data_IF_715111912617
#
_entry.id   IF_715111912617
#
_cell.length_a   1.000
_cell.length_b   1.000
_cell.length_c   1.000
_cell.angle_alpha   90.00
_cell.angle_beta   90.00
_cell.angle_gamma   90.00
#
_symmetry.space_group_name_H-M   'P 1'
#
loop_
_entity.id
_entity.type
_entity.pdbx_description
1 polymer ?
#
# COMPACT_ATOMS: atom_id res chain seq x y z
N UNK A 1 -0.93 -22.63 -11.92
CA UNK A 1 -1.12 -21.16 -11.14
C UNK A 1 -1.81 -20.70 -12.07
N UNK A 2 -3.02 -20.02 -11.52
CA UNK A 2 -4.13 -19.08 -11.73
C UNK A 2 -4.07 -17.82 -11.54
N UNK A 3 -3.93 -16.62 -12.75
CA UNK A 3 -3.59 -15.58 -12.48
C UNK A 3 -4.94 -14.78 -13.26
N UNK A 4 -4.88 -13.91 -12.51
CA UNK A 4 -6.41 -12.70 -12.78
C UNK A 4 -5.25 -11.27 -12.58
N UNK A 5 -4.86 -10.72 -13.37
CA UNK A 5 -4.25 -9.71 -13.55
C UNK A 5 -5.34 -8.07 -14.45
N UNK A 6 -5.97 -6.98 -13.86
CA UNK A 6 -6.90 -6.18 -13.92
C UNK A 6 -5.91 -5.00 -14.13
N UNK A 7 -4.80 -5.13 -13.61
CA UNK A 7 -3.81 -3.72 -13.77
C UNK A 7 -3.77 -2.90 -14.75
N UNK A 8 -3.61 -3.31 -16.21
CA UNK A 8 -3.68 -2.63 -17.16
C UNK A 8 -4.99 -2.05 -17.73
N UNK A 9 -6.16 -2.62 -17.13
CA UNK A 9 -7.58 -2.02 -17.42
C UNK A 9 -7.89 -0.99 -16.42
N UNK A 10 -7.52 -0.88 -14.88
CA UNK A 10 -7.82 0.07 -14.00
C UNK A 10 -6.44 0.55 -13.76
N UNK A 11 -6.63 2.09 -14.52
CA UNK A 11 -6.00 3.20 -14.14
C UNK A 11 -5.26 3.68 -12.50
N UNK A 12 -4.12 4.00 -12.23
CA UNK A 12 -3.90 4.90 -11.51
C UNK A 12 -3.82 5.76 -11.27
N UNK A 13 -4.55 6.10 -10.27
CA UNK A 13 -4.66 7.56 -9.43
C UNK A 13 -3.82 7.18 -8.10
N UNK A 14 -3.43 8.76 -7.88
CA UNK A 14 -2.78 8.92 -6.72
C UNK A 14 -3.79 10.14 -5.96
N UNK A 15 -3.78 9.99 -4.53
CA UNK A 15 -4.94 10.26 -3.92
C UNK A 15 -4.54 12.18 -3.71
N UNK A 16 -5.63 13.25 -4.08
CA UNK A 16 -5.70 14.31 -4.42
C UNK A 16 -5.47 15.53 -3.11
N UNK A 17 -6.18 14.56 -2.15
CA UNK A 17 -6.85 14.96 -0.56
C UNK A 17 -6.04 14.41 0.53
N UNK A 18 -5.34 14.74 1.56
CA UNK A 18 -5.35 13.89 2.60
C UNK A 18 -6.73 13.13 3.07
N UNK A 19 -6.96 12.06 3.27
CA UNK A 19 -8.78 11.71 3.37
C UNK A 19 -8.88 11.39 1.94
N UNK A 20 -8.45 11.16 0.93
CA UNK A 20 -9.25 11.05 0.23
C UNK A 20 -9.34 9.55 -0.86
N UNK A 21 -8.72 8.83 -0.02
CA UNK A 21 -7.94 7.24 -0.84
C UNK A 21 -9.35 6.64 -0.84
N UNK A 22 -10.63 6.71 0.05
CA UNK A 22 -11.89 6.12 -0.50
C UNK A 22 -12.60 6.76 -1.99
N UNK A 23 -11.77 8.05 -2.35
CA UNK A 23 -12.55 8.53 -3.72
C UNK A 23 -11.45 8.22 -4.92
N UNK A 24 -10.03 8.19 -4.60
CA UNK A 24 -9.32 7.40 -5.62
C UNK A 24 -9.42 6.46 -5.69
N UNK A 25 -9.69 5.47 -4.71
CA UNK A 25 -10.16 4.23 -4.95
C UNK A 25 -11.16 3.91 -5.64
N UNK A 26 -12.61 4.63 -5.56
CA UNK A 26 -13.56 4.87 -5.99
C UNK A 26 -13.42 5.29 -7.33
N UNK A 27 -12.81 6.38 -8.27
CA UNK A 27 -12.02 6.48 -8.75
C UNK A 27 -11.67 5.66 -9.72
N UNK A 28 -10.63 5.21 -9.18
CA UNK A 28 -9.52 3.88 -9.96
C UNK A 28 -10.75 2.44 -10.21
N UNK A 29 -11.57 1.88 -9.18
CA UNK A 29 -12.38 1.39 -9.48
C UNK A 29 -13.45 1.33 -10.45
N UNK A 30 -14.12 2.78 -10.29
CA UNK A 30 -15.33 2.91 -11.61
C UNK A 30 -14.18 3.25 -12.92
N UNK A 31 -13.14 3.55 -13.31
CA UNK A 31 -12.21 3.71 -14.25
C UNK A 31 -11.74 2.36 -14.80
N UNK A 32 -11.74 1.58 -14.04
CA UNK A 32 -11.59 -0.24 -14.01
C UNK A 32 -12.57 -0.82 -14.53
N UNK A 33 -13.79 -0.77 -15.18
CA UNK A 33 -14.73 -1.60 -15.14
C UNK A 33 -14.54 -2.59 -16.72
N UNK A 34 -14.67 -3.33 -16.91
CA UNK A 34 -14.41 -4.42 -17.59
C UNK A 34 -14.41 -4.10 -18.90
N UNK A 35 -15.73 -3.68 -19.35
CA UNK A 35 -16.31 -3.07 -20.92
C UNK A 35 -15.55 -1.62 -20.75
N UNK A 36 -14.55 -0.85 -21.64
CA UNK A 36 -13.72 0.38 -21.82
C UNK A 36 -15.24 1.21 -22.33
N UNK A 37 -16.64 0.17 -22.87
CA UNK A 37 -17.73 1.97 -22.93
C UNK A 37 -18.30 1.97 -21.95
N UNK A 38 -18.56 0.87 -20.43
CA UNK A 38 -18.99 1.27 -19.52
C UNK A 38 -18.22 2.55 -18.67
N UNK A 39 -16.57 2.45 -19.22
CA UNK A 39 -15.82 3.57 -18.21
C UNK A 39 -16.28 4.92 -18.37
N UNK A 40 -17.25 5.85 -17.14
CA UNK A 40 -17.12 7.02 -17.18
C UNK A 40 -15.90 7.36 -16.24
N UNK A 41 -15.26 8.66 -16.62
CA UNK A 41 -14.47 9.13 -16.07
C UNK A 41 -15.15 10.13 -14.74
N UNK A 42 -14.95 10.50 -13.78
CA UNK A 42 -15.24 11.24 -12.36
C UNK A 42 -14.14 11.57 -11.48
N UNK A 43 -13.80 12.72 -11.45
CA UNK A 43 -12.98 13.46 -10.52
C UNK A 43 -12.86 13.18 -9.10
N UNK A 44 -11.59 12.97 -8.44
CA UNK A 44 -11.79 12.70 -6.92
C UNK A 44 -12.72 13.70 -6.20
N UNK A 45 -13.22 15.01 -6.22
CA UNK A 45 -14.02 15.64 -5.57
C UNK A 45 -15.32 15.14 -5.92
N UNK A 46 -15.79 14.45 -7.26
CA UNK A 46 -17.07 14.31 -7.80
C UNK A 46 -17.18 12.92 -6.59
N UNK A 47 -16.43 12.26 -6.94
CA UNK A 47 -16.69 10.65 -5.90
C UNK A 47 -16.98 11.00 -4.52
N UNK A 48 -15.50 11.82 -3.67
CA UNK A 48 -15.94 12.18 -2.37
C UNK A 48 -17.26 13.11 -2.25
N UNK A 49 -17.72 13.82 -3.08
CA UNK A 49 -19.12 14.40 -2.90
C UNK A 49 -19.93 13.67 -2.50
N UNK A 50 -19.82 12.41 -3.52
CA UNK A 50 -21.05 11.31 -3.70
C UNK A 50 -20.90 10.52 -2.45
N UNK A 51 -19.48 10.16 -1.74
CA UNK A 51 -18.98 9.52 -0.67
C UNK A 51 -19.71 10.64 0.38
N UNK A 52 -19.68 11.30 0.68
CA UNK A 52 -20.02 11.96 1.85
C UNK A 52 -21.48 11.82 2.26
N UNK A 53 -22.44 11.84 1.11
CA UNK A 53 -23.64 11.97 0.81
C UNK A 53 -24.42 10.28 1.16
N UNK A 54 -23.29 9.43 0.87
CA UNK A 54 -24.27 7.68 1.35
C UNK A 54 -23.19 7.36 2.16
N UNK A 55 -22.27 7.91 3.48
CA UNK A 55 -21.52 7.56 4.59
C UNK A 55 -22.88 7.53 5.55
N UNK A 56 -22.30 6.94 6.36
CA UNK A 56 -23.57 6.15 7.39
C UNK A 56 -24.11 7.72 7.98
N UNK A 57 -24.75 7.80 8.71
CA UNK A 57 -25.33 9.07 9.36
C UNK A 57 -25.77 8.14 10.89
N UNK A 58 -24.63 7.17 11.13
CA UNK A 58 -25.31 6.80 12.50
C UNK A 58 -23.38 7.65 13.23
N UNK A 59 -23.85 8.05 14.66
CA UNK A 59 -22.89 8.06 15.45
C UNK A 59 -22.43 7.92 16.05
N UNK A 60 -21.67 6.27 15.34
CA UNK A 60 -20.89 5.79 16.09
C UNK A 60 -19.58 5.57 14.85
N UNK A 61 -20.41 6.18 13.63
CA UNK A 61 -19.50 6.12 12.46
C UNK A 61 -18.69 7.56 12.13
N UNK A 62 -19.52 8.48 12.65
CA UNK A 62 -19.07 9.90 12.39
C UNK A 62 -17.81 10.41 12.09
N UNK A 63 -16.86 9.77 12.35
CA UNK A 63 -15.01 9.99 12.41
C UNK A 63 -14.77 9.32 11.15
N UNK A 64 -15.16 8.98 10.72
CA UNK A 64 -14.77 7.63 8.59
C UNK A 64 -14.90 9.31 8.14
N UNK A 65 -13.58 9.46 7.67
CA UNK A 65 -13.54 10.01 5.55
C UNK A 65 -14.62 9.14 4.81
N UNK A 66 -14.09 8.45 4.71
CA UNK A 66 -14.91 7.81 3.91
C UNK A 66 -15.27 6.32 4.41
N UNK A 67 -16.35 5.96 5.01
CA UNK A 67 -16.29 4.87 5.25
C UNK A 67 -17.73 3.79 4.40
N UNK A 68 -17.58 2.58 4.36
CA UNK A 68 -18.17 1.27 3.71
C UNK A 68 -18.97 1.57 2.60
N UNK A 69 -20.14 2.35 3.50
CA UNK A 69 -21.49 2.03 3.25
C UNK A 69 -21.42 3.65 1.90
N UNK A 70 -20.58 5.02 2.13
CA UNK A 70 -20.25 5.77 1.71
C UNK A 70 -19.81 5.24 0.01
N UNK A 71 -18.35 4.30 0.19
CA UNK A 71 -17.48 3.87 -0.53
C UNK A 71 -18.62 3.33 -1.82
N UNK A 72 -19.44 2.19 -1.03
CA UNK A 72 -20.73 1.01 -1.91
C UNK A 72 -21.90 2.68 -2.40
N UNK A 73 -21.81 2.83 -1.93
CA UNK A 73 -23.25 4.06 -2.21
C UNK A 73 -23.04 4.97 -3.09
N UNK A 74 -21.51 5.35 -3.04
CA UNK A 74 -21.29 5.91 -4.62
C UNK A 74 -20.85 5.09 -5.47
N UNK A 75 -20.09 4.00 -5.41
CA UNK A 75 -20.03 3.26 -6.65
C UNK A 75 -21.56 2.47 -6.94
N UNK A 76 -22.80 2.38 -6.53
CA UNK A 76 -23.59 2.33 -6.85
C UNK A 76 -24.57 3.23 -7.52
N UNK A 77 -24.04 4.24 -7.12
CA UNK A 77 -25.00 5.62 -7.96
C UNK A 77 -23.92 6.01 -9.24
N UNK A 78 -22.99 5.79 -9.12
CA UNK A 78 -22.15 6.19 -10.40
C UNK A 78 -21.86 5.00 -11.01
N UNK A 79 -23.00 4.05 -11.19
CA UNK A 79 -22.65 2.86 -11.62
C UNK A 79 -23.32 2.87 -13.27
N UNK A 80 -22.07 2.37 -14.38
CA UNK A 80 -23.09 2.16 -15.45
C UNK A 80 -22.17 1.07 -15.86
N UNK A 81 -22.57 0.18 -16.87
CA UNK A 81 -24.48 0.23 -17.12
C UNK A 81 -25.05 0.48 -16.08
N UNK A 82 -26.22 0.14 -16.50
CA UNK A 82 -27.40 -0.45 -15.36
C UNK A 82 -27.40 -1.77 -15.00
N UNK A 83 -27.40 -2.27 -13.59
CA UNK A 83 -27.14 -3.74 -13.65
C UNK A 83 -25.55 -4.19 -12.56
N UNK A 84 -24.79 -2.90 -12.79
CA UNK A 84 -23.68 -3.29 -11.88
C UNK A 84 -24.21 -2.95 -10.12
N UNK A 85 -23.77 -4.30 -9.42
CA UNK A 85 -24.54 -3.99 -8.68
C UNK A 85 -23.54 -4.03 -7.17
N UNK A 86 -23.40 -2.66 -6.19
CA UNK A 86 -21.85 -2.91 -5.51
C UNK A 86 -22.59 -2.70 -4.43
N UNK A 87 -21.66 -4.30 -3.62
CA UNK A 87 -21.87 -4.53 -2.09
C UNK A 87 -20.71 -4.86 -1.46
N UNK A 88 -21.12 -3.44 -0.48
CA UNK A 88 -20.28 -3.91 0.76
C UNK A 88 -20.53 -5.33 1.48
N UNK A 89 -18.95 -5.81 1.55
CA UNK A 89 -18.97 -7.22 2.37
C UNK A 89 -17.80 -7.20 3.39
N UNK A 90 -18.47 -7.38 4.81
CA UNK A 90 -17.75 -6.90 5.72
C UNK A 90 -17.65 -8.51 6.74
N UNK A 91 -16.75 -9.32 7.08
CA UNK A 91 -16.91 -10.40 7.84
C UNK A 91 -15.44 -9.96 8.96
N UNK A 92 -16.22 -10.92 10.38
CA UNK A 92 -14.54 -10.92 10.85
C UNK A 92 -13.27 -12.01 10.25
N UNK A 93 -14.04 -13.19 9.61
CA UNK A 93 -12.98 -14.10 9.18
C UNK A 93 -12.50 -13.45 7.40
N UNK A 94 -10.95 -13.37 7.82
CA UNK A 94 -10.32 -12.70 6.57
C UNK A 94 -10.26 -13.67 5.38
N UNK A 95 -9.85 -14.51 5.99
CA UNK A 95 -10.24 -15.51 4.55
C UNK A 95 -11.32 -15.77 3.59
N UNK A 96 -12.38 -15.54 4.42
CA UNK A 96 -13.75 -15.47 4.08
C UNK A 96 -14.15 -14.09 2.95
N UNK A 97 -13.23 -13.10 3.47
CA UNK A 97 -13.65 -12.09 2.34
C UNK A 97 -12.27 -11.69 1.13
N UNK A 98 -11.32 -12.56 1.81
CA UNK A 98 -10.53 -12.56 0.56
C UNK A 98 -11.26 -13.44 -0.19
N UNK A 99 -11.81 -14.86 -0.11
CA UNK A 99 -12.03 -15.83 -1.21
C UNK A 99 -13.11 -14.68 -2.02
N UNK A 100 -13.97 -14.19 -0.78
CA UNK A 100 -15.04 -13.03 -2.14
C UNK A 100 -14.35 -12.30 -3.02
N UNK A 101 -13.45 -11.58 -2.66
CA UNK A 101 -12.65 -10.79 -3.48
C UNK A 101 -12.18 -11.34 -4.79
N UNK A 102 -11.67 -12.42 -4.56
CA UNK A 102 -10.94 -13.38 -5.50
C UNK A 102 -11.74 -13.74 -6.39
N UNK A 103 -12.49 -14.60 -6.13
CA UNK A 103 -13.62 -15.18 -6.81
C UNK A 103 -14.63 -14.37 -7.75
N UNK A 104 -15.15 -13.03 -7.14
CA UNK A 104 -15.54 -11.89 -8.06
C UNK A 104 -14.86 -11.36 -9.21
N UNK A 105 -13.55 -10.68 -9.06
CA UNK A 105 -12.61 -10.53 -9.57
C UNK A 105 -12.82 -11.92 -10.83
N UNK A 106 -12.62 -12.93 -10.14
CA UNK A 106 -12.19 -14.31 -11.51
C UNK A 106 -13.93 -14.05 -12.80
N UNK A 107 -14.51 -13.94 -11.81
CA UNK A 107 -16.05 -14.17 -12.56
C UNK A 107 -16.50 -12.70 -13.62
N UNK A 108 -16.16 -11.69 -12.76
CA UNK A 108 -16.76 -10.21 -13.30
C UNK A 108 -15.48 -9.56 -13.30
N UNK A 109 -14.75 -9.79 -13.10
CA UNK A 109 -13.72 -9.12 -13.73
C UNK A 109 -13.34 -7.21 -13.27
N UNK A 110 -14.18 -7.02 -12.21
CA UNK A 110 -13.85 -5.49 -11.32
C UNK A 110 -12.91 -5.75 -10.72
N UNK A 111 -12.08 -4.76 -10.60
CA UNK A 111 -11.40 -4.20 -9.32
C UNK A 111 -11.84 -4.44 -8.00
N UNK A 112 -11.16 -4.73 -7.05
CA UNK A 112 -11.99 -4.57 -5.58
C UNK A 112 -11.34 -3.53 -4.28
N UNK A 113 -12.60 -2.62 -4.26
CA UNK A 113 -11.45 -1.26 -3.08
C UNK A 113 -11.84 -2.67 -1.54
N UNK A 114 -10.71 -2.40 -0.93
CA UNK A 114 -10.83 -2.63 0.26
C UNK A 114 -10.01 -1.71 1.54
N UNK A 115 -10.47 -2.16 3.22
CA UNK A 115 -9.83 -1.52 3.48
C UNK A 115 -8.52 -2.18 4.24
N UNK A 116 -7.53 -1.67 4.76
CA UNK A 116 -6.17 -1.95 4.67
C UNK A 116 -5.94 -1.48 6.30
N UNK A 117 -4.59 -1.71 6.61
CA UNK A 117 -3.86 -0.87 7.46
C UNK A 117 -4.64 -0.82 8.76
N UNK A 118 -5.84 -1.83 9.23
CA UNK A 118 -7.25 -1.87 10.39
C UNK A 118 -8.45 -0.92 10.11
N UNK A 119 -8.19 -0.91 8.87
CA UNK A 119 -9.58 0.13 8.84
C UNK A 119 -8.89 1.69 8.49
N UNK A 120 -7.90 1.78 8.58
CA UNK A 120 -7.42 3.46 7.98
C UNK A 120 -6.96 3.93 6.69
N UNK A 121 -6.71 2.61 5.47
CA UNK A 121 -7.17 2.88 3.93
C UNK A 121 -7.92 2.35 3.31
N UNK A 122 -8.19 2.78 2.10
CA UNK A 122 -8.53 2.11 1.39
C UNK A 122 -7.64 2.05 -0.08
N UNK A 123 -7.39 0.88 -0.72
CA UNK A 123 -6.43 0.79 -1.89
C UNK A 123 -7.38 -0.61 -2.79
N UNK A 124 -7.31 -0.83 -4.21
CA UNK A 124 -7.69 -1.16 -5.18
C UNK A 124 -7.30 -2.79 -5.34
N UNK A 125 -7.76 -3.81 -5.18
CA UNK A 125 -6.94 -5.03 -5.33
C UNK A 125 -7.65 -5.25 -7.39
N UNK A 126 -6.06 -5.25 -7.55
CA UNK A 126 -5.99 -5.26 -9.27
C UNK A 126 -5.56 -6.77 -9.71
N UNK A 127 -5.09 -7.49 -8.65
CA UNK A 127 -4.98 -8.81 -9.37
C UNK A 127 -4.31 -9.83 -8.37
N UNK A 128 -4.45 -11.34 -8.77
CA UNK A 128 -3.31 -12.24 -7.92
C UNK A 128 -3.32 -13.19 -8.87
N UNK A 129 -2.08 -14.03 -7.95
CA UNK A 129 -1.71 -15.58 -8.57
C UNK A 129 -2.36 -16.55 -7.40
N UNK A 130 -3.10 -17.85 -7.84
CA UNK A 130 -3.42 -18.43 -7.16
C UNK A 130 -2.80 -20.12 -7.34
N UNK A 131 -2.84 -20.74 -6.31
CA UNK A 131 -2.62 -22.31 -6.97
C UNK A 131 -3.56 -23.06 -7.47
N UNK A 132 -4.83 -23.01 -7.26
CA UNK A 132 -6.22 -23.67 -7.48
C UNK A 132 -7.05 -22.11 -8.03
N UNK A 133 -8.35 -22.84 -9.32
CA UNK A 133 -8.94 -21.63 -9.41
C UNK A 133 -10.08 -21.05 -8.36
N UNK A 134 -9.85 -19.79 -7.85
CA UNK A 134 -11.38 -19.41 -6.95
C UNK A 134 -12.54 -19.24 -8.12
N UNK A 135 -13.42 -20.04 -7.51
CA UNK A 135 -14.53 -20.79 -7.70
C UNK A 135 -14.95 -21.05 -6.57
N UNK A 136 -16.71 -21.48 -6.91
CA UNK A 136 -17.61 -21.97 -5.56
C UNK A 136 -17.45 -23.12 -5.07
N UNK A 137 -17.29 -23.45 -3.61
CA UNK A 137 -16.21 -24.45 -3.14
C UNK A 137 -15.01 -24.67 -3.01
N UNK A 138 -13.88 -23.69 -3.73
CA UNK A 138 -12.80 -24.21 -4.25
C UNK A 138 -11.88 -23.82 -2.84
N UNK A 139 -10.59 -23.89 -2.07
CA UNK A 139 -10.23 -23.22 -1.24
C UNK A 139 -8.40 -22.97 -1.21
N UNK A 140 -8.14 -21.79 -2.73
CA UNK A 140 -6.98 -21.65 -2.89
C UNK A 140 -6.14 -21.13 -2.12
N UNK A 141 -4.77 -21.85 -2.22
CA UNK A 141 -3.38 -20.83 -1.86
C UNK A 141 -3.15 -19.26 -2.55
N UNK A 142 -3.19 -18.26 -1.95
CA UNK A 142 -2.64 -17.36 -2.78
C UNK A 142 -0.95 -17.17 -2.53
N UNK A 143 -0.67 -16.55 -3.61
CA UNK A 143 0.47 -16.67 -3.95
C UNK A 143 1.14 -15.33 -4.20
N UNK A 144 0.40 -14.40 -4.83
CA UNK A 144 0.82 -13.27 -4.88
C UNK A 144 -0.39 -12.20 -4.58
N UNK A 145 -0.88 -11.40 -4.39
CA UNK A 145 -1.37 -10.14 -4.99
C UNK A 145 -1.32 -8.81 -5.42
N UNK A 146 -1.57 -8.09 -6.45
CA UNK A 146 -1.69 -6.69 -6.90
C UNK A 146 -2.75 -5.72 -6.59
N UNK A 147 -2.11 -4.59 -5.68
CA UNK A 147 -2.60 -3.51 -5.64
C UNK A 147 -2.52 -2.23 -7.00
N UNK A 148 -3.72 -1.28 -6.74
CA UNK A 148 -3.39 0.04 -6.50
C UNK A 148 -3.75 1.01 -5.56
N UNK A 149 -2.84 1.51 -4.87
CA UNK A 149 -2.72 2.65 -3.82
C UNK A 149 -2.70 4.27 -3.70
N UNK A 150 -3.53 4.76 -3.62
CA UNK A 150 -3.37 6.34 -3.99
C UNK A 150 -2.43 6.84 -3.25
N UNK A 151 -1.56 6.25 -2.55
CA UNK A 151 -0.48 6.66 -1.43
C UNK A 151 0.69 6.10 -2.81
N UNK A 152 2.02 7.28 -2.89
CA UNK A 152 2.04 8.63 -1.93
C UNK A 152 0.85 9.61 -2.78
N UNK A 153 0.66 10.53 -1.79
CA UNK A 153 -0.51 12.23 -2.31
C UNK A 153 -0.11 12.30 -3.68
N UNK A 154 -0.70 12.08 -4.53
CA UNK A 154 -0.91 12.96 -5.84
C UNK A 154 0.38 11.90 -7.06
N UNK A 155 0.65 10.80 -6.43
CA UNK A 155 1.49 10.16 -7.03
C UNK A 155 0.80 8.51 -7.50
N UNK A 156 0.33 7.98 -5.91
CA UNK A 156 -0.36 6.49 -6.36
C UNK A 156 0.98 5.67 -6.65
N UNK A 157 0.79 4.28 -6.37
CA UNK A 157 1.81 3.16 -6.79
C UNK A 157 0.92 2.00 -6.84
N UNK A 158 1.87 1.23 -7.70
CA UNK A 158 1.12 0.04 -8.07
C UNK A 158 2.10 -1.33 -7.81
N UNK A 159 1.23 -1.88 -6.60
CA UNK A 159 2.21 -2.59 -5.69
C UNK A 159 1.74 -4.20 -5.97
N UNK A 160 2.77 -4.95 -5.91
CA UNK A 160 2.35 -6.80 -6.05
C UNK A 160 3.35 -7.57 -4.46
N UNK A 161 2.26 -8.07 -3.58
CA UNK A 161 3.09 -8.52 -2.65
C UNK A 161 3.01 -9.83 -2.54
N UNK A 162 4.26 -10.58 -1.51
CA UNK A 162 3.63 -11.70 -1.23
C UNK A 162 2.54 -12.39 -0.46
N UNK A 163 1.78 -13.14 -0.44
CA UNK A 163 0.67 -13.59 0.29
C UNK A 163 0.76 -13.35 1.81
N UNK A 164 1.99 -14.00 2.08
CA UNK A 164 2.63 -13.80 3.53
C UNK A 164 2.78 -12.27 3.99
N UNK A 165 2.82 -11.97 3.19
CA UNK A 165 3.49 -10.16 3.28
C UNK A 165 2.19 -9.74 3.43
N UNK A 166 1.08 -9.78 2.49
CA UNK A 166 0.09 -9.66 2.70
C UNK A 166 -1.00 -9.70 4.02
N UNK A 167 -0.81 -11.11 4.48
CA UNK A 167 -1.04 -11.16 5.56
C UNK A 167 -0.60 -10.84 6.83
N UNK A 168 0.88 -10.35 6.58
CA UNK A 168 1.78 -10.22 7.54
C UNK A 168 2.19 -8.70 7.65
N UNK A 169 1.52 -8.17 6.83
CA UNK A 169 1.20 -6.67 6.50
C UNK A 169 -0.12 -5.63 6.21
N UNK A 170 -0.29 -5.54 4.98
CA UNK A 170 -1.15 -4.21 5.17
C UNK A 170 -2.84 -5.01 5.78
N UNK A 171 -2.82 -6.26 5.61
CA UNK A 171 -3.89 -7.00 5.62
C UNK A 171 -4.25 -7.91 6.97
N UNK A 172 -3.14 -7.15 8.07
CA UNK A 172 -3.11 -8.55 9.00
C UNK A 172 -3.76 -8.54 10.26
N UNK A 173 -5.01 -7.06 10.30
CA UNK A 173 -5.69 -6.79 10.94
C UNK A 173 -7.21 -6.39 10.76
N UNK A 174 -8.13 -6.60 11.76
CA UNK A 174 -9.45 -6.25 11.21
C UNK A 174 -9.49 -4.76 11.57
N UNK A 175 -10.76 -3.90 11.51
CA UNK A 175 -11.37 -3.00 11.76
C UNK A 175 -10.68 -2.63 13.07
N UNK A 176 -10.22 -1.53 13.53
CA UNK A 176 -9.91 -1.31 15.12
C UNK A 176 -10.67 -0.44 15.54
N UNK A 177 -11.72 0.90 14.22
CA UNK A 177 -12.42 1.40 14.88
C UNK A 177 -13.51 1.40 15.06
N UNK A 178 -13.60 2.29 15.97
CA UNK A 178 -15.10 1.84 16.94
C UNK A 178 -16.66 2.15 16.09
N UNK A 179 -17.56 1.54 15.81
CA UNK A 179 -18.68 1.55 14.84
C UNK A 179 -19.51 0.41 14.43
N UNK A 180 -20.16 0.44 13.35
CA UNK A 180 -20.23 -0.37 12.44
C UNK A 180 -19.37 -1.75 11.96
N UNK A 181 -18.39 -1.43 11.58
CA UNK A 181 -17.15 -2.13 11.03
C UNK A 181 -16.32 -2.43 12.41
N UNK A 182 -16.42 -2.76 13.49
CA UNK A 182 -15.35 -3.34 14.14
C UNK A 182 -15.17 -4.38 14.14
N UNK A 183 -13.77 -4.89 14.43
CA UNK A 183 -13.54 -6.30 14.19
C UNK A 183 -13.94 -7.27 13.01
N UNK A 184 -14.07 -6.27 11.51
CA UNK A 184 -14.28 -6.89 10.30
C UNK A 184 -13.11 -6.46 9.58
N UNK A 185 -13.02 -7.60 8.91
CA UNK A 185 -12.80 -7.11 7.11
C UNK A 185 -13.48 -6.56 6.13
N UNK A 186 -12.28 -5.75 5.55
CA UNK A 186 -14.31 -5.01 4.71
C UNK A 186 -13.40 -4.96 3.26
N UNK A 187 -14.60 -5.38 2.03
CA UNK A 187 -14.39 -4.97 0.77
C UNK A 187 -15.96 -4.69 0.06
N UNK A 188 -15.68 -3.87 -0.91
CA UNK A 188 -16.47 -3.63 -1.77
C UNK A 188 -16.51 -4.41 -3.34
N UNK A 189 -17.28 -5.56 -3.37
CA UNK A 189 -17.56 -6.47 -4.60
C UNK A 189 -18.77 -5.77 -4.93
N UNK A 190 -18.65 -6.84 -6.34
CA UNK A 190 -19.90 -7.01 -7.74
C UNK A 190 -20.76 -8.52 -6.66
N UNK A 191 -21.85 -8.89 -6.09
CA UNK A 191 -22.33 -10.09 -5.91
C UNK A 191 -23.24 -10.47 -6.55
N UNK A 192 -24.01 -11.65 -6.22
CA UNK A 192 -24.28 -12.73 -5.07
C UNK A 192 -23.72 -14.05 -4.82
N UNK A 193 -23.85 -14.52 -3.78
CA UNK A 193 -22.52 -15.30 -2.84
C UNK A 193 -21.79 -16.14 -2.71
N UNK A 194 -20.76 -16.60 -2.93
CA UNK A 194 -20.64 -17.93 -3.18
C UNK A 194 -19.60 -18.21 -1.50
N UNK A 195 -19.65 -19.87 -1.57
CA UNK A 195 -18.68 -20.07 -0.26
C UNK A 195 -17.53 -20.32 -0.35
N UNK A 196 -16.77 -20.42 0.28
CA UNK A 196 -14.69 -20.49 0.36
C UNK A 196 -14.18 -20.11 1.12
N UNK A 197 -12.89 -20.33 0.97
CA UNK A 197 -11.85 -20.03 1.82
C UNK A 197 -10.38 -19.79 1.18
N UNK A 198 -9.51 -18.91 1.57
CA UNK A 198 -8.34 -18.42 0.97
C UNK A 198 -7.30 -19.00 2.46
N UNK A 199 -6.38 -19.82 1.71
CA UNK A 199 -4.84 -19.75 2.61
C UNK A 199 -3.99 -19.16 1.95
N UNK A 200 -3.22 -18.78 3.39
CA UNK A 200 -1.92 -18.35 3.13
C UNK A 200 -1.06 -18.90 3.83
N UNK A 201 0.44 -19.02 3.44
CA UNK A 201 1.77 -19.31 4.19
C UNK A 201 2.39 -18.80 4.86
N UNK A 202 2.28 -18.93 6.46
CA UNK A 202 2.98 -17.72 7.11
C UNK A 202 4.44 -18.11 7.02
N UNK A 203 4.96 -16.49 6.75
CA UNK A 203 6.57 -16.73 6.74
C UNK A 203 7.11 -16.05 7.77
N UNK A 204 8.31 -16.44 8.32
CA UNK A 204 9.13 -15.72 9.26
C UNK A 204 10.05 -14.79 9.10
N UNK A 205 9.01 -13.28 9.50
CA UNK A 205 9.76 -11.95 9.51
C UNK A 205 11.06 -11.56 9.69
N UNK A 206 11.11 -11.69 11.37
CA UNK A 206 12.39 -11.56 12.04
C UNK A 206 13.71 -12.62 11.86
N UNK A 207 14.73 -12.14 12.52
CA UNK A 207 15.71 -13.06 12.63
C UNK A 207 17.00 -12.36 12.91
N UNK A 208 18.18 -13.22 13.65
CA UNK A 208 19.65 -12.75 14.48
C UNK A 208 20.42 -12.15 13.70
N UNK A 209 20.72 -11.93 12.02
CA UNK A 209 21.22 -11.09 11.53
C UNK A 209 21.10 -10.59 10.07
N UNK A 210 20.85 -9.01 10.36
CA UNK A 210 20.81 -8.45 8.85
C UNK A 210 21.58 -8.70 8.03
N UNK A 211 21.05 -8.46 6.86
CA UNK A 211 21.86 -9.02 5.46
C UNK A 211 22.66 -7.30 5.59
N UNK A 212 23.85 -7.39 4.41
CA UNK A 212 24.14 -6.78 4.09
C UNK A 212 23.49 -5.54 2.84
N UNK A 213 23.73 -4.12 2.35
CA UNK A 213 22.54 -3.43 1.51
C UNK A 213 23.04 -4.34 0.29
N UNK A 214 24.33 -4.59 -0.17
CA UNK A 214 25.11 -5.33 -1.31
C UNK A 214 23.66 -6.37 -1.75
N UNK A 215 24.20 -7.14 0.05
CA UNK A 215 23.15 -8.79 -0.62
C UNK A 215 21.86 -8.47 -0.54
N UNK A 216 21.38 -7.12 0.31
CA UNK A 216 19.63 -7.23 -0.57
C UNK A 216 19.68 -6.70 -1.60
N UNK A 217 20.67 -5.85 -2.45
CA UNK A 217 20.30 -5.51 -4.16
C UNK A 217 20.39 -6.60 -5.03
N UNK A 218 21.34 -7.80 -4.25
CA UNK A 218 21.62 -9.05 -5.64
C UNK A 218 20.55 -9.76 -5.06
N UNK A 219 19.52 -10.03 -3.98
CA UNK A 219 17.97 -10.62 -3.74
C UNK A 219 17.08 -9.82 -4.73
N UNK A 220 17.05 -8.53 -4.37
CA UNK A 220 16.13 -7.51 -5.56
C UNK A 220 16.03 -7.94 -7.12
N UNK A 221 17.17 -8.32 -7.67
CA UNK A 221 17.81 -8.02 -8.90
C UNK A 221 17.37 -9.65 -8.62
N UNK A 222 17.73 -10.69 -8.38
CA UNK A 222 17.08 -11.94 -8.65
C UNK A 222 15.63 -12.19 -8.60
N UNK A 223 14.77 -11.49 -8.20
CA UNK A 223 13.21 -11.35 -7.63
C UNK A 223 12.70 -11.44 -8.76
N UNK A 224 13.25 -9.65 -9.03
CA UNK A 224 12.78 -9.48 -10.79
C UNK A 224 12.78 -10.45 -11.56
N UNK A 225 13.95 -11.19 -11.91
CA UNK A 225 13.75 -12.13 -12.90
C UNK A 225 13.41 -14.06 -12.54
N UNK A 226 13.58 -14.48 -11.42
CA UNK A 226 12.47 -15.40 -10.64
C UNK A 226 11.08 -14.94 -10.77
N UNK A 227 10.57 -13.71 -11.08
CA UNK A 227 8.83 -13.40 -11.04
C UNK A 227 8.60 -13.43 -12.22
N UNK A 228 9.89 -12.81 -13.14
CA UNK A 228 9.74 -12.39 -14.72
C UNK A 228 9.23 -10.76 -14.18
N UNK A 229 9.28 -10.09 -13.63
CA UNK A 229 8.89 -8.80 -13.39
C UNK A 229 8.99 -7.80 -14.40
N UNK A 230 10.14 -7.71 -15.26
CA UNK A 230 9.96 -7.64 -16.52
C UNK A 230 9.22 -7.61 -17.67
N UNK A 231 8.63 -8.86 -17.81
CA UNK A 231 7.39 -9.24 -18.41
C UNK A 231 5.80 -8.71 -18.43
N UNK A 232 5.83 -8.01 -17.11
CA UNK A 232 4.74 -7.82 -16.40
C UNK A 232 4.53 -6.07 -16.88
N UNK A 233 3.57 -5.71 -17.59
CA UNK A 233 3.59 -4.33 -18.27
C UNK A 233 3.84 -3.12 -17.12
N UNK A 234 3.68 -3.30 -16.04
CA UNK A 234 3.19 -2.22 -15.06
C UNK A 234 4.55 -2.61 -14.40
N UNK A 235 5.50 -3.37 -14.60
CA UNK A 235 7.15 -3.52 -13.82
C UNK A 235 8.15 -3.66 -15.43
N UNK A 236 7.53 -2.96 -16.39
CA UNK A 236 8.16 -3.02 -17.90
C UNK A 236 9.89 -2.05 -17.98
N UNK A 237 9.50 -0.75 -16.59
CA UNK A 237 10.34 -0.40 -16.59
C UNK A 237 12.21 -0.71 -16.14
N UNK A 238 11.88 -2.28 -15.07
CA UNK A 238 12.54 -2.88 -14.68
C UNK A 238 13.25 -3.47 -15.42
N UNK A 239 13.21 -3.92 -16.71
CA UNK A 239 13.95 -4.20 -17.79
C UNK A 239 14.60 -3.24 -18.46
N UNK A 240 14.65 -1.96 -18.28
CA UNK A 240 15.55 -1.07 -19.28
C UNK A 240 17.04 -0.86 -19.03
N UNK A 241 18.02 -1.28 -19.75
CA UNK A 241 19.08 -0.79 -19.67
C UNK A 241 20.01 0.26 -18.83
N UNK A 242 19.28 1.46 -19.22
CA UNK A 242 19.63 2.81 -18.44
C UNK A 242 19.00 2.67 -16.71
N UNK A 243 18.28 1.83 -16.30
CA UNK A 243 17.61 1.85 -15.28
C UNK A 243 18.89 0.63 -14.45
N UNK A 244 18.73 1.59 -13.11
CA UNK A 244 20.49 0.44 -12.66
C UNK A 244 19.73 0.88 -11.08
N UNK A 245 19.83 -0.27 -9.85
CA UNK A 245 19.54 -0.16 -8.53
C UNK A 245 20.17 1.14 -7.66
N UNK A 246 19.17 1.80 -6.87
CA UNK A 246 20.04 3.13 -5.95
C UNK A 246 20.59 2.17 -4.81
N UNK A 247 21.12 3.22 -3.93
CA UNK A 247 21.77 2.29 -2.63
C UNK A 247 20.45 1.39 -1.51
N UNK A 248 20.37 0.44 -1.30
CA UNK A 248 19.49 -0.06 -0.44
C UNK A 248 19.32 0.91 0.77
N UNK A 249 17.82 0.84 1.27
CA UNK A 249 17.86 1.68 2.35
C UNK A 249 17.49 1.09 3.08
N UNK A 250 17.49 0.30 4.69
CA UNK A 250 16.97 -0.21 5.69
C UNK A 250 15.49 0.50 6.64
N UNK A 251 14.74 -0.44 6.63
CA UNK A 251 14.04 0.03 7.39
C UNK A 251 13.00 -0.64 8.45
N UNK A 252 12.43 -0.19 9.71
CA UNK A 252 12.47 -0.89 10.78
C UNK A 252 10.53 -0.67 10.39
N UNK A 253 9.92 -1.65 11.05
CA UNK A 253 8.28 -2.09 11.24
C UNK A 253 8.21 -1.03 12.56
N UNK A 254 7.42 -0.51 12.68
CA UNK A 254 6.57 0.14 14.14
C UNK A 254 7.49 1.26 14.32
N UNK A 255 6.96 1.80 15.33
CA UNK A 255 7.38 2.88 15.88
C UNK A 255 8.05 2.70 17.83
N UNK A 256 8.17 1.33 18.19
CA UNK A 256 7.99 1.15 19.55
C UNK A 256 9.53 1.35 19.46
N UNK A 257 10.18 1.29 21.06
CA UNK A 257 11.76 1.55 21.40
C UNK A 257 12.20 0.98 20.93
N UNK A 258 13.52 1.78 20.25
CA UNK A 258 14.88 1.22 19.89
C UNK A 258 15.20 0.18 20.79
N UNK A 259 15.55 -1.21 19.88
CA UNK A 259 16.53 -2.28 20.79
C UNK A 259 15.05 -3.55 20.66
N UNK A 260 14.12 -3.01 21.07
CA UNK A 260 13.00 -3.96 20.71
C UNK A 260 13.36 -5.57 20.29
N UNK A 261 13.73 -6.15 20.62
CA UNK A 261 13.88 -7.71 20.48
C UNK A 261 13.04 -8.44 19.10
N UNK A 262 13.31 -8.95 18.02
CA UNK A 262 12.28 -9.30 17.28
C UNK A 262 11.60 -8.36 16.36
N UNK A 263 11.90 -7.24 15.62
CA UNK A 263 10.75 -6.60 15.02
C UNK A 263 11.54 -6.50 13.59
N UNK A 264 10.59 -7.12 13.25
CA UNK A 264 11.05 -6.82 11.47
C UNK A 264 11.33 -5.84 10.64
N UNK A 265 12.38 -5.76 9.71
CA UNK A 265 13.17 -5.39 9.03
C UNK A 265 13.12 -5.38 7.37
N UNK A 266 13.02 -4.82 6.52
CA UNK A 266 13.34 -5.11 5.23
C UNK A 266 14.29 -3.66 4.71
N UNK A 267 14.68 -4.37 3.38
CA UNK A 267 15.20 -3.26 2.54
C UNK A 267 14.62 -2.93 1.44
N UNK A 268 14.50 -1.51 1.85
CA UNK A 268 13.61 -1.14 0.08
C UNK A 268 15.01 -1.02 -0.86
N UNK A 269 14.99 -1.45 -2.39
CA UNK A 269 16.00 -1.56 -2.89
C UNK A 269 15.18 -0.83 -3.74
N UNK A 270 15.69 0.80 -4.32
CA UNK A 270 15.02 1.35 -5.23
C UNK A 270 15.57 1.37 -6.88
N UNK A 271 14.96 1.43 -7.54
CA UNK A 271 15.33 1.57 -9.22
C UNK A 271 14.66 2.83 -9.26
N UNK A 272 16.19 2.80 -10.28
CA UNK A 272 15.67 4.31 -11.39
C UNK A 272 17.32 4.88 -12.59
N UNK A 273 16.42 5.69 -13.12
CA UNK A 273 17.46 6.03 -14.25
C UNK A 273 18.46 6.50 -14.25
N UNK A 274 20.07 6.54 -14.77
CA UNK A 274 20.95 6.42 -14.48
C UNK A 274 21.85 7.77 -14.28
N UNK A 275 20.57 8.57 -15.10
CA UNK A 275 20.82 9.91 -15.55
C UNK A 275 19.61 11.13 -14.79
N UNK A 276 18.87 10.59 -14.07
CA UNK A 276 17.36 11.35 -13.33
C UNK A 276 17.84 11.76 -12.29
N UNK A 277 17.84 13.10 -11.58
CA UNK A 277 18.42 13.28 -11.02
C UNK A 277 17.29 14.30 -10.25
N UNK A 278 16.94 14.61 -8.81
CA UNK A 278 15.87 15.91 -8.26
C UNK A 278 16.75 16.82 -8.46
N UNK A 279 15.85 18.04 -8.05
CA UNK A 279 16.88 19.13 -8.23
C UNK A 279 17.87 19.48 -6.75
N UNK A 280 18.02 18.81 -6.21
CA UNK A 280 19.34 18.40 -5.35
C UNK A 280 20.32 17.62 -5.52
N UNK A 281 19.80 17.14 -6.81
CA UNK A 281 21.23 16.56 -6.92
C UNK A 281 20.75 14.84 -6.86
N UNK A 282 20.06 14.50 -5.63
CA UNK A 282 19.31 13.28 -5.58
C UNK A 282 19.22 12.16 -6.66
N UNK A 283 19.13 10.94 -6.80
CA UNK A 283 18.47 10.32 -7.83
C UNK A 283 17.25 10.07 -7.42
N UNK A 284 16.61 10.10 -8.44
CA UNK A 284 15.02 9.59 -8.53
C UNK A 284 14.38 8.27 -8.71
N UNK A 285 13.62 7.73 -7.74
CA UNK A 285 13.24 6.48 -7.94
C UNK A 285 12.16 5.78 -8.82
N UNK A 286 11.67 5.11 -9.64
CA UNK A 286 10.61 5.03 -10.82
C UNK A 286 9.79 3.23 -10.16
N UNK A 287 10.87 2.71 -9.39
CA UNK A 287 10.36 1.70 -8.85
C UNK A 287 10.93 0.55 -7.70
N UNK A 288 10.59 -0.17 -6.57
CA UNK A 288 11.62 -0.42 -5.77
C UNK A 288 11.17 -2.20 -5.52
N UNK A 289 11.96 -2.80 -4.85
CA UNK A 289 11.93 -4.09 -4.51
C UNK A 289 12.49 -3.90 -3.10
N UNK A 290 11.10 -4.77 -2.11
CA UNK A 290 11.14 -4.93 -0.76
C UNK A 290 11.87 -6.38 -0.57
N UNK A 291 12.69 -6.44 0.09
CA UNK A 291 13.21 -7.72 0.52
C UNK A 291 13.39 -7.79 2.00
N UNK A 292 13.12 -8.90 2.32
CA UNK A 292 13.17 -9.40 4.29
C UNK A 292 14.40 -8.96 4.44
N UNK A 293 14.71 -8.14 5.66
CA UNK A 293 16.37 -8.09 5.71
C UNK A 293 16.89 -8.75 6.85
N UNK A 294 16.33 -9.92 6.98
CA UNK A 294 16.96 -10.99 7.51
C UNK A 294 17.33 -11.86 6.91
N UNK A 295 16.22 -12.67 5.86
CA UNK A 295 16.32 -13.70 4.37
C UNK A 295 16.52 -13.72 3.64
N UNK A 296 16.21 -12.74 3.22
CA UNK A 296 16.15 -12.10 1.49
C UNK A 296 15.24 -12.43 0.74
N UNK A 297 14.28 -12.46 1.15
CA UNK A 297 12.65 -13.41 0.72
C UNK A 297 12.19 -12.12 0.47
N UNK A 298 11.18 -12.45 -1.09
CA UNK A 298 11.01 -11.07 -1.43
C UNK A 298 9.69 -11.16 -0.46
N UNK A 299 9.28 -9.64 -0.70
CA UNK A 299 8.35 -9.50 0.38
C UNK A 299 6.93 -8.18 -0.54
N UNK A 300 7.52 -7.91 -1.84
CA UNK A 300 6.99 -6.80 -2.41
C UNK A 300 7.49 -6.11 -3.60
N UNK A 301 7.05 -5.36 -4.48
CA UNK A 301 7.57 -4.60 -5.76
C UNK A 301 6.39 -3.92 -6.32
N UNK A 302 7.04 -2.50 -5.91
CA UNK A 302 6.20 -1.57 -6.46
C UNK A 302 6.82 -0.68 -7.44
N UNK A 303 5.95 -0.24 -8.53
CA UNK A 303 6.17 1.03 -9.33
C UNK A 303 5.31 1.97 -8.74
N UNK A 304 5.96 3.38 -9.22
CA UNK A 304 5.24 4.73 -8.83
C UNK A 304 5.33 5.57 -9.99
N UNK A 305 3.43 6.13 -9.45
CA UNK A 305 2.81 6.69 -10.73
C UNK A 305 3.57 7.76 -11.46
N UNK A 306 4.82 8.59 -10.83
CA UNK A 306 5.61 9.84 -10.63
C UNK A 306 7.00 9.38 -10.25
N UNK A 307 7.72 10.03 -10.68
CA UNK A 307 9.13 9.82 -10.06
C UNK A 307 9.01 10.45 -8.71
N UNK A 308 9.81 9.65 -7.68
CA UNK A 308 9.93 9.80 -6.42
C UNK A 308 11.45 10.51 -5.90
N UNK A 309 11.61 11.13 -5.31
CA UNK A 309 12.95 11.57 -3.89
C UNK A 309 13.06 10.28 -2.57
N UNK A 310 13.46 9.70 -2.37
CA UNK A 310 14.21 9.27 -0.76
C UNK A 310 14.57 10.34 -0.29
N UNK A 311 14.09 10.90 1.16
CA UNK A 311 15.22 12.03 1.68
C UNK A 311 15.90 11.34 2.32
N UNK A 312 17.29 11.59 2.19
CA UNK A 312 18.50 11.43 2.59
C UNK A 312 18.53 11.40 4.25
N UNK A 313 19.44 10.62 5.17
CA UNK A 313 19.60 11.01 6.91
C UNK A 313 20.15 12.16 6.73
N UNK A 314 20.95 12.75 6.37
CA UNK A 314 21.33 13.87 6.35
C UNK A 314 20.84 15.34 6.34
N UNK A 315 19.57 15.24 5.31
CA UNK A 315 19.00 16.13 5.00
C UNK A 315 17.78 16.17 5.80
N UNK A 316 17.05 14.86 6.49
CA UNK A 316 16.63 14.40 7.78
C UNK A 316 16.93 15.26 8.94
N UNK A 317 18.10 15.27 9.10
CA UNK A 317 18.97 15.43 10.45
C UNK A 317 18.94 17.00 10.12
N UNK A 318 19.09 17.88 8.95
CA UNK A 318 19.26 19.13 8.91
C UNK A 318 17.79 19.81 9.21
N UNK A 319 16.63 18.85 8.98
CA UNK A 319 15.22 19.48 9.22
C UNK A 319 15.00 19.90 10.69
N UNK A 320 15.54 18.43 11.09
CA UNK A 320 15.60 18.35 12.66
C UNK A 320 15.77 19.62 13.56
N UNK A 321 17.26 19.84 13.26
CA UNK A 321 18.16 20.72 13.85
C UNK A 321 17.80 22.27 13.75
N UNK A 322 17.14 22.79 12.50
CA UNK A 322 16.80 23.89 12.24
C UNK A 322 15.46 23.78 12.99
N UNK A 323 14.68 23.28 13.16
CA UNK A 323 12.87 23.17 13.78
C UNK A 323 13.76 23.08 14.92
N UNK A 324 14.65 22.72 16.19
CA UNK A 324 15.16 22.74 16.96
C UNK A 324 15.63 23.55 17.32
N UNK A 325 16.15 24.47 16.44
CA UNK A 325 17.64 25.91 16.71
C UNK A 325 18.66 25.30 16.83
N UNK A 326 19.31 24.39 16.63
CA UNK A 326 20.40 23.58 16.70
C UNK A 326 21.09 23.88 15.74
N UNK A 327 22.54 23.30 15.81
CA UNK A 327 23.68 22.80 14.73
C UNK A 327 23.47 22.05 14.06
N UNK A 328 23.53 21.50 12.88
CA UNK A 328 23.22 19.96 12.66
C UNK A 328 24.26 19.35 13.29
N UNK A 329 25.47 20.08 12.96
CA UNK A 329 26.67 19.08 13.55
C UNK A 329 26.60 18.53 15.25
N UNK A 330 25.46 19.47 16.31
CA UNK A 330 25.19 18.93 17.26
C UNK A 330 24.21 17.11 17.21
N UNK A 331 23.71 16.89 15.92
CA UNK A 331 22.84 15.86 15.51
C UNK A 331 23.76 15.01 14.69
N UNK A 332 24.76 14.86 14.35
CA UNK A 332 25.38 14.19 13.48
C UNK A 332 25.57 12.55 14.44
N UNK A 333 25.46 12.48 15.87
CA UNK A 333 25.58 11.22 15.87
C UNK A 333 23.92 10.85 16.95
N UNK A 334 23.12 11.88 16.22
CA UNK A 334 21.43 11.08 16.78
C UNK A 334 21.61 10.13 16.33
N UNK A 335 20.46 9.39 16.94
CA UNK A 335 19.82 8.13 16.36
C UNK A 335 18.87 8.73 15.58
N UNK A 336 19.35 8.07 14.18
CA UNK A 336 18.29 8.63 13.07
C UNK A 336 17.70 6.97 12.15
N UNK A 337 16.37 6.62 12.52
CA UNK A 337 16.01 5.42 11.71
C UNK A 337 14.91 5.77 10.81
N UNK A 338 15.28 4.82 10.06
CA UNK A 338 13.92 5.21 8.75
C UNK A 338 12.68 3.87 9.03
N UNK A 339 11.95 4.20 9.06
CA UNK A 339 10.73 3.58 10.49
C UNK A 339 9.35 3.55 9.18
N UNK A 340 8.51 2.54 9.26
CA UNK A 340 7.49 2.35 8.32
C UNK A 340 6.42 1.76 9.64
N UNK A 341 5.42 2.73 9.78
CA UNK A 341 4.30 2.32 10.49
C UNK A 341 2.99 3.03 9.70
N UNK A 342 2.16 1.93 9.59
CA UNK A 342 0.71 3.03 9.21
C UNK A 342 0.04 3.72 9.69
N UNK A 343 -0.48 4.83 9.57
CA UNK A 343 -0.11 6.24 10.29
C UNK A 343 -0.72 7.44 9.28
N UNK A 344 -0.87 8.57 10.50
CA UNK A 344 -0.99 9.85 10.09
C UNK A 344 0.35 10.66 9.07
N UNK A 345 1.33 10.01 8.86
CA UNK A 345 2.42 10.05 7.81
C UNK A 345 2.62 9.16 6.95
N UNK A 346 2.01 8.03 6.83
CA UNK A 346 1.73 7.14 5.12
C UNK A 346 1.35 5.87 5.62
N UNK A 347 0.83 5.70 4.68
CA UNK A 347 0.24 3.89 4.82
C UNK A 347 0.93 2.94 3.80
N UNK A 348 2.20 3.48 3.18
CA UNK A 348 2.72 2.48 2.40
C UNK A 348 4.20 2.30 2.89
N UNK A 349 4.42 0.77 3.00
CA UNK A 349 5.75 0.13 3.31
C UNK A 349 6.97 0.70 2.21
N UNK A 350 6.80 1.10 1.07
CA UNK A 350 7.95 1.74 -0.05
C UNK A 350 8.16 3.15 0.10
N UNK A 351 7.06 4.22 0.98
CA UNK A 351 7.34 5.68 1.65
C UNK A 351 7.53 6.10 2.55
N UNK A 352 8.61 5.44 3.76
CA UNK A 352 8.92 5.11 4.67
C UNK A 352 8.80 6.72 5.59
N UNK A 353 8.83 7.12 6.95
CA UNK A 353 9.92 8.14 7.26
C UNK A 353 10.93 7.88 8.05
N UNK A 354 11.37 9.08 8.69
CA UNK A 354 12.55 9.18 9.10
C UNK A 354 12.24 9.47 10.99
N UNK A 355 12.29 8.59 11.86
CA UNK A 355 12.23 8.56 13.12
C UNK A 355 13.55 9.45 13.86
N UNK A 356 13.77 10.46 14.27
CA UNK A 356 15.02 11.04 14.82
C UNK A 356 14.51 11.15 16.19
N UNK A 357 15.81 10.68 17.22
CA UNK A 357 15.75 10.86 18.43
C UNK A 357 16.57 11.79 19.13
N UNK A 358 15.92 13.02 19.39
CA UNK A 358 16.76 14.27 20.28
C UNK A 358 16.64 14.50 21.91
N UNK A 359 17.61 13.43 22.64
CA UNK A 359 17.93 13.45 23.60
C UNK A 359 16.38 12.26 24.48
N UNK A 360 15.26 12.87 24.77
CA UNK A 360 14.20 12.39 25.21
C UNK A 360 12.89 12.40 24.64
N UNK A 361 13.11 13.08 23.47
CA UNK A 361 12.03 13.42 22.21
C UNK A 361 12.07 12.63 20.88
N UNK A 362 11.37 12.22 20.66
CA UNK A 362 11.06 11.80 19.09
C UNK A 362 10.62 12.77 18.20
N UNK A 363 10.99 12.93 16.74
CA UNK A 363 10.50 13.48 16.40
C UNK A 363 10.02 12.74 14.29
N UNK A 364 9.45 13.11 13.76
CA UNK A 364 9.09 12.13 12.93
C UNK A 364 9.52 13.61 11.34
N UNK A 365 10.24 13.03 9.96
CA UNK A 365 9.96 13.52 8.97
C UNK A 365 9.67 12.80 8.36
N UNK A 366 8.60 13.07 7.14
CA UNK A 366 8.60 12.59 6.00
C UNK A 366 9.62 12.27 4.83
N UNK A 367 9.45 11.71 3.52
CA UNK A 367 10.10 11.77 2.77
C UNK A 367 10.13 13.59 2.03
N UNK A 368 8.93 13.78 2.33
CA UNK A 368 8.69 15.33 1.66
C UNK A 368 9.39 16.57 2.37
N UNK A 369 9.95 16.10 3.50
CA UNK A 369 10.76 16.92 4.57
C UNK A 369 9.72 17.47 5.34
N UNK A 370 8.28 16.92 5.79
CA UNK A 370 7.55 17.88 6.37
C UNK A 370 8.00 17.22 7.85
N UNK A 371 7.84 17.91 8.81
CA UNK A 371 8.54 17.35 10.27
C UNK A 371 6.89 17.54 11.35
N UNK A 372 7.26 16.16 11.97
CA UNK A 372 5.91 15.63 13.22
C UNK A 372 6.42 15.70 14.82
N UNK A 373 5.84 16.27 15.40
CA UNK A 373 6.34 16.25 16.65
C UNK A 373 5.70 14.79 17.31
N UNK A 374 4.57 14.12 16.61
CA UNK A 374 4.14 12.97 17.23
C UNK A 374 3.35 12.17 16.02
N UNK A 375 3.36 10.71 16.19
CA UNK A 375 2.69 9.77 15.53
C UNK A 375 1.29 9.68 15.93
N UNK A 376 0.37 9.97 14.94
CA UNK A 376 -0.98 9.33 15.48
C UNK A 376 -1.29 8.44 14.34
N UNK A 377 -2.46 7.54 14.85
CA UNK A 377 -2.56 6.56 13.82
C UNK A 377 -3.26 7.20 12.62
N UNK A 378 -4.16 6.68 11.76
CA UNK A 378 -5.27 7.53 10.57
C UNK A 378 -5.93 7.69 10.97
N UNK A 379 -6.76 8.34 10.15
CA UNK A 379 -8.73 8.20 9.87
C UNK A 379 -9.10 7.49 9.39
N UNK A 380 -9.55 6.85 10.38
CA UNK A 380 -10.50 5.69 9.63
C UNK A 380 -10.94 5.92 7.93
N UNK A 381 -10.46 4.94 7.08
CA UNK A 381 -10.88 5.31 6.08
C UNK A 381 -10.10 6.52 5.03
N UNK A 382 -9.22 6.96 5.59
CA UNK A 382 -7.92 8.09 5.00
C UNK A 382 -7.11 7.29 4.00
#
# INVERSE_FOLDING_TARGET
>A
MFTRDLSANVPLYGQEQCIWCGAASGQMARNGYPNPADRLFYAQVDVWNTIQVHNSTSPADSGWATDPHGLTGCLQALNNPAGVHWVEFANSNRDTVLFDILFWMNVRQYPSPVLINQGGHWVDIVGYVTDVEPVGGSSPVLQTISVHDPEPHNVGTSSTFSAAQWFGGPWNGAVIYTGTWLNQYVAVIEPPLPKGKVHVKQVKRTGKKLLSPKRAAEFAKRWIREFALEHQPKYAILHREDVLPLDPMLVREGIGRSGAKNVPHYYIVPFGFRHEFAERGSRLARACVLVNAFTGAFEEVTTFGKPIRYLPKEEALAIVASAMQRDTKELKNTEATLTFQPGDITHIRTYPFWQVTVGKRKVYVDQLGKLYGKFLPSIPGD
#
